data_IF_394066302930
#
_entry.id   IF_394066302930
#
_cell.length_a   1.000
_cell.length_b   1.000
_cell.length_c   1.000
_cell.angle_alpha   90.00
_cell.angle_beta   90.00
_cell.angle_gamma   90.00
#
_symmetry.space_group_name_H-M   'P 1'
#
loop_
_entity.id
_entity.type
_entity.pdbx_description
1 polymer ?
#
# COMPACT_ATOMS: atom_id res chain seq x y z
N UNK A 1 -22.33 -12.38 -11.72
CA UNK A 1 -22.47 -12.33 -11.45
C UNK A 1 -21.99 -11.96 -10.60
N UNK A 2 -21.58 -11.79 -9.73
CA UNK A 2 -21.57 -11.82 -9.10
C UNK A 2 -20.39 -12.16 -8.38
N UNK A 3 -20.17 -12.03 -8.29
CA UNK A 3 -19.04 -12.84 -7.95
C UNK A 3 -17.73 -11.78 -7.83
N UNK A 4 -18.02 -11.03 -8.38
CA UNK A 4 -16.38 -9.92 -8.85
C UNK A 4 -16.41 -9.36 -7.44
N UNK A 5 -16.98 -9.16 -6.92
CA UNK A 5 -16.32 -8.74 -5.41
C UNK A 5 -16.12 -9.57 -4.40
N UNK A 6 -16.55 -10.85 -4.62
CA UNK A 6 -15.79 -12.15 -3.86
C UNK A 6 -14.63 -12.02 -4.12
N UNK A 7 -14.34 -12.01 -5.42
CA UNK A 7 -12.68 -12.48 -5.67
C UNK A 7 -11.86 -11.33 -5.71
N UNK A 8 -12.40 -9.60 -5.21
CA UNK A 8 -11.46 -8.90 -5.06
C UNK A 8 -11.49 -8.46 -3.90
N UNK A 9 -9.52 -8.63 -3.76
CA UNK A 9 -8.92 -9.01 -2.28
C UNK A 9 -8.56 -7.58 -1.53
N UNK A 10 -8.95 -6.76 -1.19
CA UNK A 10 -8.69 -5.71 -0.90
C UNK A 10 -7.76 -5.48 1.04
N UNK A 11 -6.61 -4.51 0.54
CA UNK A 11 -5.64 -4.51 1.87
C UNK A 11 -6.17 -3.23 2.27
N UNK A 12 -5.72 -2.64 3.81
CA UNK A 12 -5.62 -1.40 4.37
C UNK A 12 -4.47 -0.35 3.40
N UNK A 13 -4.27 0.46 2.83
CA UNK A 13 -3.11 1.43 3.17
C UNK A 13 -3.58 2.45 3.28
N UNK A 14 -2.83 3.02 4.01
CA UNK A 14 -2.18 4.27 4.58
C UNK A 14 -1.03 4.82 4.15
N UNK A 15 -2.01 6.34 3.53
CA UNK A 15 -0.55 7.28 2.90
C UNK A 15 -0.51 8.31 3.59
N UNK A 16 0.68 9.07 3.94
CA UNK A 16 0.94 9.54 4.83
C UNK A 16 1.57 10.85 4.43
N UNK A 17 1.34 12.38 4.77
CA UNK A 17 1.42 13.34 4.37
C UNK A 17 1.96 14.27 5.11
N UNK A 18 2.99 15.05 4.65
CA UNK A 18 3.47 16.20 5.51
C UNK A 18 2.08 16.87 5.60
N UNK A 19 1.20 17.03 5.02
CA UNK A 19 0.67 18.60 4.54
C UNK A 19 -1.15 18.21 5.04
N UNK A 20 -1.15 16.99 4.95
CA UNK A 20 -3.01 16.54 4.81
C UNK A 20 -2.55 15.47 5.75
N UNK A 21 -1.62 15.10 6.75
CA UNK A 21 -1.82 14.35 7.28
C UNK A 21 -2.43 12.50 6.69
N UNK A 22 -2.88 11.67 7.58
CA UNK A 22 -3.09 10.25 6.72
C UNK A 22 -4.43 10.26 6.08
N UNK A 23 -4.18 9.52 5.05
CA UNK A 23 -5.32 8.57 4.53
C UNK A 23 -5.62 7.85 3.91
N UNK A 24 -6.68 7.06 4.58
CA UNK A 24 -7.30 5.42 4.88
C UNK A 24 -7.72 5.14 4.06
N UNK A 25 -7.43 4.18 3.37
CA UNK A 25 -8.47 3.41 2.19
C UNK A 25 -8.52 1.88 2.09
N UNK A 26 -8.94 1.41 1.11
CA UNK A 26 -8.82 -0.44 0.94
C UNK A 26 -8.75 0.11 -0.22
N UNK A 27 -7.80 -0.57 -0.98
CA UNK A 27 -7.85 -1.08 -2.02
C UNK A 27 -7.23 -2.57 -2.80
N UNK A 28 -7.65 -2.51 -3.79
CA UNK A 28 -7.08 -3.95 -4.28
C UNK A 28 -6.09 -3.85 -4.72
N UNK A 29 -4.96 -4.80 -5.43
CA UNK A 29 -3.69 -5.22 -5.46
C UNK A 29 -3.11 -4.17 -6.94
N UNK A 30 -3.82 -4.03 -7.74
CA UNK A 30 -3.63 -3.06 -8.93
C UNK A 30 -3.75 -1.84 -8.57
N UNK A 31 -4.50 -1.43 -7.66
CA UNK A 31 -5.21 -0.14 -7.49
C UNK A 31 -3.73 0.19 -6.33
N UNK A 32 -3.17 -0.63 -5.32
CA UNK A 32 -2.42 -0.30 -4.46
C UNK A 32 -0.97 -0.35 -5.31
N UNK A 33 -0.74 -1.05 -5.97
CA UNK A 33 0.18 -0.74 -6.96
C UNK A 33 0.71 0.28 -7.62
N UNK A 34 -0.21 0.63 -8.59
CA UNK A 34 -0.50 2.04 -9.05
C UNK A 34 -0.43 3.15 -8.18
N UNK A 35 -0.96 3.08 -7.00
CA UNK A 35 -0.56 4.30 -5.70
C UNK A 35 1.01 4.44 -5.56
N UNK A 36 1.43 2.72 -5.60
CA UNK A 36 3.03 2.94 -4.90
C UNK A 36 3.80 3.40 -6.14
N UNK A 37 3.69 3.23 -7.18
CA UNK A 37 4.23 3.59 -8.48
C UNK A 37 4.14 5.17 -8.37
N UNK A 38 2.69 5.60 -8.31
CA UNK A 38 2.69 7.37 -8.30
C UNK A 38 3.95 7.99 -7.30
N UNK A 39 4.28 6.79 -6.34
CA UNK A 39 4.45 7.57 -5.15
C UNK A 39 5.67 7.33 -4.87
N UNK A 40 6.54 6.49 -5.73
CA UNK A 40 7.82 5.97 -5.69
C UNK A 40 8.99 6.56 -5.34
N UNK A 41 8.72 8.00 -5.95
CA UNK A 41 10.11 9.08 -6.01
C UNK A 41 10.28 9.40 -4.83
N UNK A 42 8.66 9.68 -3.94
CA UNK A 42 8.25 10.77 -2.85
C UNK A 42 8.20 10.03 -1.43
N UNK A 43 7.94 8.73 -1.57
CA UNK A 43 7.47 7.76 -0.52
C UNK A 43 8.46 5.93 -0.46
N UNK A 44 8.37 6.13 0.93
CA UNK A 44 8.95 4.71 1.12
C UNK A 44 7.75 3.59 1.36
N UNK A 45 7.52 2.47 0.71
CA UNK A 45 6.82 1.37 1.31
C UNK A 45 6.75 0.54 2.10
N UNK A 46 5.71 0.67 3.13
CA UNK A 46 6.29 -0.58 4.23
C UNK A 46 4.62 -1.56 4.11
N UNK A 47 5.38 -2.47 4.88
CA UNK A 47 4.07 -3.56 4.70
C UNK A 47 3.98 -4.12 5.83
N UNK A 48 2.80 -4.45 6.80
CA UNK A 48 3.03 -4.66 7.97
C UNK A 48 4.45 -4.06 8.96
N UNK A 49 4.74 -3.19 8.95
CA UNK A 49 5.86 -2.60 9.25
C UNK A 49 7.01 -2.81 9.18
N UNK A 50 7.35 -3.36 7.68
CA UNK A 50 8.52 -3.30 6.87
C UNK A 50 9.03 -3.24 5.83
N UNK A 51 10.27 -2.67 5.33
CA UNK A 51 10.04 -1.47 4.62
C UNK A 51 10.09 -2.91 3.08
N UNK A 52 9.49 -2.23 2.23
CA UNK A 52 9.43 -3.73 1.05
C UNK A 52 9.42 -2.39 -0.27
N UNK A 53 9.62 -3.00 -1.03
CA UNK A 53 9.86 -2.81 -2.78
C UNK A 53 8.23 -3.30 -3.53
N UNK A 54 8.65 -2.45 -4.65
CA UNK A 54 7.27 -2.62 -5.27
C UNK A 54 7.33 -4.21 -5.78
N UNK A 55 7.76 -4.80 -5.99
CA UNK A 55 8.43 -5.83 -7.03
C UNK A 55 7.96 -6.86 -5.73
N UNK A 56 8.20 -6.31 -4.26
CA UNK A 56 7.95 -7.91 -3.47
C UNK A 56 6.57 -7.58 -3.12
N UNK A 57 5.76 -6.53 -3.05
CA UNK A 57 4.56 -6.25 -3.05
C UNK A 57 3.79 -6.83 -4.05
N UNK A 58 3.96 -6.72 -5.30
CA UNK A 58 3.44 -7.23 -6.75
C UNK A 58 3.13 -9.11 -6.62
N UNK A 59 4.16 -9.64 -5.91
CA UNK A 59 4.27 -10.76 -5.69
C UNK A 59 4.09 -11.40 -4.29
N UNK A 60 3.23 -11.02 -3.45
CA UNK A 60 2.76 -11.16 -1.92
C UNK A 60 1.43 -11.61 -2.39
N UNK A 61 1.17 -12.10 -1.26
CA UNK A 61 -0.15 -13.35 -1.26
C UNK A 61 -1.06 -12.41 -0.52
N UNK A 62 -1.49 -10.88 -1.59
CA UNK A 62 -2.75 -10.69 -1.18
C UNK A 62 -3.87 -10.87 -0.39
N UNK A 63 -4.38 -12.57 -0.51
CA UNK A 63 -5.55 -13.06 0.29
C UNK A 63 -5.02 -12.99 1.92
N UNK A 64 -3.65 -12.80 1.98
CA UNK A 64 -3.21 -13.71 3.20
C UNK A 64 -3.23 -12.41 4.17
N UNK A 65 -2.65 -11.35 3.14
CA UNK A 65 -2.63 -10.14 3.44
C UNK A 65 -4.11 -9.32 4.28
N UNK A 66 -4.73 -9.64 3.40
CA UNK A 66 -6.12 -9.29 3.84
C UNK A 66 -6.77 -10.24 5.02
N UNK A 67 -6.50 -10.86 4.51
CA UNK A 67 -6.92 -12.00 6.16
C UNK A 67 -6.27 -11.45 7.29
N UNK A 68 -5.46 -11.16 7.25
CA UNK A 68 -4.12 -10.52 8.49
C UNK A 68 -4.27 -8.94 8.98
N UNK A 69 -5.38 -8.57 7.99
CA UNK A 69 -5.44 -7.14 8.53
C UNK A 69 -4.57 -6.20 7.78
N UNK A 70 -3.32 -6.79 7.23
CA UNK A 70 -2.04 -6.36 6.99
C UNK A 70 -2.04 -4.94 6.30
N UNK A 71 -1.30 -3.48 6.89
CA UNK A 71 -1.74 -2.28 6.30
C UNK A 71 -0.14 -2.05 5.44
N UNK A 72 -0.93 -1.66 4.31
CA UNK A 72 0.32 -0.87 3.72
C UNK A 72 0.45 0.46 3.85
N UNK A 73 1.75 0.70 3.82
CA UNK A 73 2.00 2.64 4.64
C UNK A 73 2.52 3.41 3.27
N UNK A 74 2.29 4.39 3.18
CA UNK A 74 3.16 5.03 2.17
C UNK A 74 3.42 6.41 3.66
N UNK A 75 5.28 6.37 3.18
CA UNK A 75 5.39 7.51 4.16
C UNK A 75 6.33 8.08 3.39
N UNK A 76 6.54 9.63 3.55
CA UNK A 76 7.19 10.15 2.85
C UNK A 76 8.81 9.71 3.38
N UNK A 77 9.48 10.19 2.32
CA UNK A 77 10.67 9.80 2.42
C UNK A 77 11.61 11.05 3.23
N UNK A 78 12.48 10.76 4.06
CA UNK A 78 13.40 11.81 4.54
C UNK A 78 14.21 12.38 3.75
N UNK A 79 14.26 13.27 2.86
CA UNK A 79 15.31 13.27 1.81
C UNK A 79 16.21 14.46 2.75
N UNK A 80 17.26 13.73 3.03
CA UNK A 80 18.19 14.53 3.99
C UNK A 80 18.46 15.77 3.85
N UNK A 81 18.98 15.98 3.23
CA UNK A 81 19.32 17.19 2.85
C UNK A 81 18.72 18.03 3.85
N UNK A 82 18.61 18.40 4.14
CA UNK A 82 18.13 18.75 4.68
C UNK A 82 19.01 19.72 5.02
#
# INVERSE_FOLDING_TARGET
MKNEKENEVRVHVEVCSKEAGHACMELTQPETLAMVEQNSDSHWVFSDGRLVEMAQLANADWAEMADNNTTVQLVPQLVGGL
#
